data_IF_296578245000
#
_entry.id   IF_296578245000
#
_cell.length_a   1.000
_cell.length_b   1.000
_cell.length_c   1.000
_cell.angle_alpha   90.00
_cell.angle_beta   90.00
_cell.angle_gamma   90.00
#
_symmetry.space_group_name_H-M   'P 1'
#
loop_
_entity.id
_entity.type
_entity.pdbx_description
1 polymer ?
#
# COMPACT_ATOMS: atom_id res chain seq x y z
N UNK A 1 -82.81 -37.83 15.58
CA UNK A 1 -81.74 -38.12 16.27
C UNK A 1 -80.49 -36.72 16.67
N UNK A 2 -79.84 -37.17 18.06
CA UNK A 2 -79.72 -36.19 18.94
C UNK A 2 -78.86 -35.19 18.22
N UNK A 3 -79.56 -33.35 18.26
CA UNK A 3 -78.81 -32.58 18.88
C UNK A 3 -77.72 -32.55 19.08
N UNK A 4 -76.42 -31.51 18.96
CA UNK A 4 -75.94 -30.45 19.62
C UNK A 4 -75.15 -29.55 18.71
N UNK A 5 -75.35 -27.51 18.68
CA UNK A 5 -75.03 -26.49 18.60
C UNK A 5 -74.00 -26.59 19.49
N UNK A 6 -72.58 -25.54 19.56
CA UNK A 6 -71.61 -24.23 20.21
C UNK A 6 -71.44 -24.98 21.78
N UNK A 7 -69.87 -24.92 21.60
CA UNK A 7 -69.42 -23.32 22.66
C UNK A 7 -67.93 -24.17 23.33
N UNK A 8 -67.21 -23.44 22.98
CA UNK A 8 -65.97 -22.97 23.86
C UNK A 8 -65.38 -23.88 24.74
N UNK A 9 -64.14 -24.07 24.63
CA UNK A 9 -62.92 -24.10 25.19
C UNK A 9 -61.85 -23.43 25.37
N UNK A 10 -61.51 -22.50 26.08
CA UNK A 10 -60.12 -21.82 26.28
C UNK A 10 -59.42 -22.83 26.68
N UNK A 11 -58.29 -23.07 26.21
CA UNK A 11 -56.84 -23.72 26.54
C UNK A 11 -55.90 -24.32 25.41
N UNK A 12 -55.47 -23.78 25.10
CA UNK A 12 -54.00 -23.66 24.23
C UNK A 12 -53.30 -22.82 24.03
N UNK A 13 -53.38 -21.65 24.79
CA UNK A 13 -52.65 -20.54 24.93
C UNK A 13 -51.02 -20.72 25.35
N UNK A 14 -50.71 -22.20 26.12
CA UNK A 14 -49.81 -21.99 26.95
C UNK A 14 -49.23 -22.73 26.56
N UNK A 15 -48.69 -23.20 25.34
CA UNK A 15 -47.69 -24.17 24.89
C UNK A 15 -47.13 -23.40 23.91
N UNK A 16 -47.12 -22.80 23.42
CA UNK A 16 -46.60 -21.92 22.27
C UNK A 16 -45.56 -20.45 22.63
N UNK A 17 -44.86 -20.86 24.19
CA UNK A 17 -43.92 -19.38 24.64
C UNK A 17 -42.73 -20.00 25.64
N UNK A 18 -42.08 -21.22 24.78
CA UNK A 18 -41.09 -21.61 25.93
C UNK A 18 -40.14 -22.33 24.32
N UNK A 19 -40.59 -22.14 23.05
CA UNK A 19 -39.80 -22.31 21.97
C UNK A 19 -39.23 -21.54 20.92
N UNK A 20 -39.44 -19.93 21.15
CA UNK A 20 -39.16 -18.90 20.71
C UNK A 20 -38.37 -18.10 21.39
N UNK A 21 -38.59 -17.65 22.77
CA UNK A 21 -37.34 -17.35 23.79
C UNK A 21 -35.76 -17.55 23.66
N UNK A 22 -35.42 -18.82 23.01
CA UNK A 22 -33.81 -19.12 22.38
C UNK A 22 -32.91 -18.61 21.70
N UNK A 23 -34.41 -18.10 20.55
CA UNK A 23 -33.38 -17.61 19.08
C UNK A 23 -33.31 -16.19 19.09
N UNK A 24 -33.30 -15.77 19.89
CA UNK A 24 -32.98 -14.08 19.68
C UNK A 24 -31.81 -13.98 20.51
N UNK A 25 -31.33 -14.68 21.08
CA UNK A 25 -30.09 -14.23 21.99
C UNK A 25 -28.58 -14.90 21.42
N UNK A 26 -29.07 -15.35 20.17
CA UNK A 26 -27.59 -15.73 19.32
C UNK A 26 -27.34 -14.96 17.94
N UNK A 27 -27.59 -13.83 17.46
CA UNK A 27 -27.94 -13.28 16.49
C UNK A 27 -27.45 -11.90 16.78
N UNK A 28 -26.54 -11.85 17.96
CA UNK A 28 -25.26 -10.76 18.53
C UNK A 28 -23.77 -11.69 18.52
N UNK A 29 -23.13 -11.29 17.83
CA UNK A 29 -21.77 -12.24 17.62
C UNK A 29 -21.90 -13.02 17.36
N UNK A 30 -21.91 -13.33 16.04
CA UNK A 30 -20.99 -13.64 15.10
C UNK A 30 -20.89 -13.89 13.63
N UNK A 31 -20.14 -12.59 13.88
CA UNK A 31 -19.22 -11.89 12.65
C UNK A 31 -18.15 -12.40 12.48
N UNK A 32 -17.74 -14.09 12.00
CA UNK A 32 -17.07 -14.73 11.94
C UNK A 32 -16.74 -14.23 10.40
N UNK A 33 -15.77 -13.81 9.82
CA UNK A 33 -15.73 -13.25 8.56
C UNK A 33 -15.08 -14.19 7.67
N UNK A 34 -16.08 -14.87 7.14
CA UNK A 34 -16.21 -16.20 6.32
C UNK A 34 -14.66 -16.41 6.06
N UNK A 35 -13.90 -17.33 6.49
CA UNK A 35 -12.36 -17.46 5.74
C UNK A 35 -12.95 -18.52 4.88
N UNK A 36 -13.03 -17.58 3.39
CA UNK A 36 -12.81 -18.61 2.09
C UNK A 36 -13.89 -17.01 1.19
N UNK A 37 -13.39 -16.56 1.09
CA UNK A 37 -13.77 -15.38 -0.24
C UNK A 37 -12.28 -15.52 -0.93
N UNK A 38 -12.79 -16.27 -2.37
CA UNK A 38 -12.05 -16.51 -3.66
C UNK A 38 -11.37 -15.14 -4.01
N UNK A 39 -10.45 -14.62 -4.56
CA UNK A 39 -9.96 -13.39 -4.26
C UNK A 39 -10.81 -12.71 -5.37
N UNK A 40 -11.87 -12.17 -5.32
CA UNK A 40 -12.54 -11.32 -6.55
C UNK A 40 -12.11 -10.12 -5.91
N UNK A 41 -11.27 -9.34 -6.24
CA UNK A 41 -10.49 -8.22 -6.31
C UNK A 41 -11.50 -7.58 -6.25
N UNK A 42 -12.44 -6.55 -5.99
CA UNK A 42 -13.41 -5.27 -5.75
C UNK A 42 -12.61 -4.55 -6.93
N UNK A 43 -12.87 -4.39 -8.37
CA UNK A 43 -12.68 -3.74 -8.91
C UNK A 43 -13.55 -2.58 -9.10
N UNK A 44 -14.26 -1.26 -8.91
CA UNK A 44 -14.96 -0.59 -9.23
C UNK A 44 -14.67 -0.48 -10.79
N UNK A 45 -16.03 -0.92 -11.55
CA UNK A 45 -16.14 -0.45 -12.92
C UNK A 45 -15.89 1.03 -13.01
N UNK A 46 -15.09 1.43 -12.88
CA UNK A 46 -15.08 3.10 -13.60
C UNK A 46 -14.93 3.45 -15.39
N UNK A 47 -15.68 3.98 -16.06
CA UNK A 47 -15.65 4.09 -17.11
C UNK A 47 -14.21 4.48 -17.48
N UNK A 48 -13.83 3.78 -18.62
CA UNK A 48 -12.67 4.59 -19.63
C UNK A 48 -12.47 6.59 -19.40
N UNK A 49 -13.73 7.00 -19.44
CA UNK A 49 -13.62 8.44 -19.93
C UNK A 49 -13.18 8.93 -18.62
N UNK A 50 -14.03 8.18 -17.37
CA UNK A 50 -13.50 8.42 -15.75
C UNK A 50 -12.02 8.37 -15.62
N UNK A 51 -11.48 7.39 -15.96
CA UNK A 51 -9.84 7.10 -15.42
C UNK A 51 -9.23 7.87 -16.35
N UNK A 52 -9.33 8.69 -17.64
CA UNK A 52 -8.73 9.32 -18.40
C UNK A 52 -8.81 10.96 -17.97
N UNK A 53 -10.09 11.15 -17.23
CA UNK A 53 -10.38 12.71 -16.75
C UNK A 53 -9.35 12.67 -15.58
N UNK A 54 -9.31 11.31 -14.07
CA UNK A 54 -8.43 11.37 -13.49
C UNK A 54 -7.05 11.09 -13.80
N UNK A 55 -6.70 11.07 -14.60
CA UNK A 55 -5.10 10.94 -15.33
C UNK A 55 -4.93 12.11 -15.79
N UNK A 56 -5.93 12.80 -16.04
CA UNK A 56 -5.47 14.36 -16.98
C UNK A 56 -5.33 15.28 -15.35
N UNK A 57 -6.25 15.13 -14.80
CA UNK A 57 -6.15 16.06 -13.39
C UNK A 57 -4.78 15.84 -12.99
N UNK A 58 -4.58 14.48 -12.45
CA UNK A 58 -3.18 14.13 -11.87
C UNK A 58 -2.27 14.50 -12.90
N UNK A 59 -1.69 14.10 -14.08
CA UNK A 59 -0.72 15.32 -14.74
C UNK A 59 -0.68 16.27 -14.43
N UNK A 60 -2.45 17.29 -14.24
CA UNK A 60 -1.77 18.67 -14.22
C UNK A 60 -1.45 18.98 -13.45
N UNK A 61 -2.22 18.25 -12.08
CA UNK A 61 -1.57 18.69 -10.51
C UNK A 61 -0.03 18.56 -10.27
N UNK A 62 0.27 17.55 -10.89
CA UNK A 62 1.94 16.86 -10.75
C UNK A 62 2.86 17.99 -11.77
N UNK A 63 2.58 18.72 -13.04
CA UNK A 63 3.05 19.16 -13.36
C UNK A 63 3.27 20.75 -12.28
N UNK A 64 1.76 21.10 -11.54
CA UNK A 64 1.71 22.48 -11.08
C UNK A 64 2.86 22.70 -9.49
N UNK A 65 2.43 21.20 -9.26
CA UNK A 65 3.00 21.19 -7.83
C UNK A 65 4.89 21.11 -8.13
N UNK A 66 5.39 20.51 -9.59
CA UNK A 66 6.75 20.42 -9.90
C UNK A 66 7.02 22.25 -10.12
N UNK A 67 6.31 22.72 -10.83
CA UNK A 67 6.73 24.07 -10.67
C UNK A 67 6.47 25.18 -9.99
N UNK A 68 6.06 24.72 -8.43
CA UNK A 68 5.72 25.17 -7.31
C UNK A 68 7.10 24.86 -7.10
N UNK A 69 7.69 23.59 -6.86
CA UNK A 69 9.07 23.03 -6.66
C UNK A 69 10.33 24.03 -6.97
N UNK A 70 10.37 25.34 -6.83
CA UNK A 70 11.63 26.26 -7.68
C UNK A 70 12.63 26.20 -7.32
N UNK A 71 13.08 24.74 -7.16
CA UNK A 71 14.88 24.33 -7.18
C UNK A 71 14.89 24.29 -8.71
N UNK A 72 15.79 25.33 -8.76
CA UNK A 72 16.51 24.99 -9.94
C UNK A 72 17.93 24.32 -9.49
N UNK A 73 17.44 23.12 -9.86
CA UNK A 73 18.20 22.02 -9.11
C UNK A 73 19.21 22.11 -10.19
N UNK A 74 20.45 22.02 -9.78
CA UNK A 74 21.64 21.92 -10.63
C UNK A 74 21.56 20.68 -11.05
N UNK A 75 22.00 20.29 -12.15
CA UNK A 75 22.01 19.34 -12.84
C UNK A 75 23.11 18.41 -12.49
N UNK A 76 23.97 18.56 -12.24
CA UNK A 76 25.44 18.01 -11.75
C UNK A 76 25.27 18.04 -10.02
N UNK A 77 24.28 18.51 -9.31
CA UNK A 77 23.91 18.31 -8.19
C UNK A 77 23.43 17.02 -7.95
N UNK A 78 22.22 16.97 -8.70
CA UNK A 78 21.17 16.15 -8.73
C UNK A 78 22.24 14.84 -9.50
N UNK A 79 23.21 14.68 -10.66
CA UNK A 79 23.93 13.42 -10.70
C UNK A 79 24.50 13.03 -9.77
N UNK A 80 25.32 14.09 -9.10
CA UNK A 80 26.18 13.51 -7.65
C UNK A 80 25.09 12.91 -6.55
N UNK A 81 24.10 12.67 -6.35
CA UNK A 81 22.73 12.42 -5.45
C UNK A 81 22.62 10.76 -5.86
N UNK A 82 23.69 10.20 -5.50
CA UNK A 82 22.91 8.48 -5.71
C UNK A 82 22.29 7.81 -4.82
N UNK A 83 21.88 8.68 -4.21
CA UNK A 83 20.50 8.18 -3.19
C UNK A 83 18.86 8.23 -3.99
N UNK A 84 18.94 9.39 -4.89
CA UNK A 84 18.15 10.29 -5.50
C UNK A 84 18.08 8.54 -6.94
N UNK A 85 19.61 8.75 -7.49
CA UNK A 85 19.62 8.01 -8.62
C UNK A 85 19.05 6.10 -8.30
N UNK A 86 19.36 5.99 -7.48
CA UNK A 86 18.82 4.58 -7.24
C UNK A 86 17.48 4.56 -7.06
N UNK A 87 17.09 5.36 -7.15
CA UNK A 87 15.57 5.05 -7.22
C UNK A 87 14.73 4.82 -9.06
N UNK A 88 15.91 5.15 -10.18
CA UNK A 88 15.75 5.30 -11.29
C UNK A 88 16.13 3.89 -11.63
N UNK A 89 14.98 3.04 -12.41
CA UNK A 89 15.58 1.71 -13.36
C UNK A 89 15.55 2.41 -14.41
N UNK A 90 16.62 1.87 -15.04
CA UNK A 90 16.86 2.02 -16.31
C UNK A 90 16.96 1.17 -17.01
N UNK A 91 16.63 1.12 -18.39
CA UNK A 91 15.82 -0.20 -19.55
C UNK A 91 16.51 0.65 -20.44
N UNK A 92 17.80 0.20 -20.86
CA UNK A 92 18.51 0.46 -22.18
C UNK A 92 17.91 0.52 -23.70
N UNK A 93 17.39 -0.87 -23.74
CA UNK A 93 16.71 -1.62 -24.87
C UNK A 93 15.83 -0.84 -25.00
N UNK A 94 14.43 -0.43 -24.49
CA UNK A 94 13.46 0.18 -24.64
C UNK A 94 14.14 1.82 -24.38
N UNK A 95 14.99 2.15 -24.23
CA UNK A 95 15.28 3.61 -23.59
C UNK A 95 14.41 4.43 -23.05
N UNK A 96 14.00 3.74 -21.86
CA UNK A 96 13.17 4.54 -20.65
C UNK A 96 14.05 4.35 -19.13
N UNK A 97 13.74 5.28 -18.54
CA UNK A 97 13.89 5.60 -16.94
C UNK A 97 12.60 5.82 -16.05
N UNK A 98 12.56 4.69 -15.74
CA UNK A 98 11.29 3.88 -14.18
C UNK A 98 11.50 4.66 -13.02
N UNK A 99 11.02 6.45 -12.88
CA UNK A 99 11.32 6.13 -11.11
C UNK A 99 10.48 5.13 -10.51
N UNK A 100 10.92 4.54 -9.79
CA UNK A 100 9.80 3.30 -8.61
C UNK A 100 9.20 4.56 -7.26
N UNK A 101 8.16 4.32 -7.31
CA UNK A 101 7.85 5.32 -5.80
C UNK A 101 7.14 4.28 -5.04
N UNK A 102 7.58 3.24 -3.98
CA UNK A 102 6.99 2.77 -3.30
C UNK A 102 5.09 2.84 -2.94
N UNK A 103 4.55 1.50 -3.08
CA UNK A 103 2.84 1.56 -2.80
C UNK A 103 2.31 2.15 -3.73
N UNK A 104 2.82 2.57 -5.06
CA UNK A 104 2.10 2.97 -6.12
C UNK A 104 2.29 1.74 -7.21
N UNK A 105 1.78 0.57 -7.06
CA UNK A 105 1.86 -0.67 -8.11
C UNK A 105 3.70 -0.74 -8.23
N UNK A 106 4.35 -0.70 -8.02
CA UNK A 106 5.89 -0.29 -7.92
C UNK A 106 6.11 -2.16 -8.37
N UNK A 107 5.56 -2.85 -7.58
CA UNK A 107 5.72 -4.75 -7.44
C UNK A 107 5.56 -4.97 -8.86
N UNK A 108 4.41 -4.50 -9.42
CA UNK A 108 3.92 -4.59 -10.85
C UNK A 108 4.41 -4.51 -12.14
N UNK A 109 5.16 -3.31 -12.12
CA UNK A 109 6.03 -2.63 -13.10
C UNK A 109 7.26 -3.09 -12.97
N UNK A 110 8.02 -3.31 -12.03
CA UNK A 110 9.06 -4.03 -11.80
C UNK A 110 8.72 -5.66 -12.52
N UNK A 111 7.92 -6.31 -11.91
CA UNK A 111 7.41 -7.61 -12.95
C UNK A 111 7.22 -7.68 -14.49
N UNK A 112 6.56 -6.66 -14.81
CA UNK A 112 6.12 -5.80 -15.95
C UNK A 112 7.93 -5.56 -16.56
N UNK A 113 8.76 -4.72 -16.34
CA UNK A 113 9.99 -4.44 -16.50
C UNK A 113 10.86 -6.03 -16.29
N UNK A 114 10.89 -6.61 -15.34
CA UNK A 114 11.66 -8.41 -15.97
C UNK A 114 11.40 -8.97 -16.83
N UNK A 115 9.75 -8.64 -17.55
CA UNK A 115 9.29 -9.62 -18.49
C UNK A 115 9.92 -8.82 -19.61
N UNK A 116 9.91 -7.36 -20.39
CA UNK A 116 10.18 -6.58 -21.08
C UNK A 116 11.82 -6.80 -21.36
N UNK A 117 12.57 -6.79 -20.41
CA UNK A 117 14.09 -6.73 -20.42
C UNK A 117 14.36 -8.23 -20.69
N UNK A 118 13.30 -9.27 -20.95
CA UNK A 118 14.23 -10.52 -20.82
C UNK A 118 14.43 -11.48 -19.61
N UNK A 119 14.48 -10.34 -18.10
CA UNK A 119 15.09 -11.09 -17.09
C UNK A 119 14.35 -11.94 -16.65
N UNK A 120 13.15 -12.22 -16.87
CA UNK A 120 12.19 -13.21 -16.27
C UNK A 120 11.75 -14.52 -17.72
N UNK A 121 11.75 -15.64 -17.19
CA UNK A 121 11.86 -16.78 -18.66
C UNK A 121 10.10 -17.06 -18.58
N UNK A 122 9.44 -15.80 -18.35
CA UNK A 122 7.42 -15.65 -18.57
C UNK A 122 7.24 -14.65 -19.10
N UNK A 123 5.56 -14.80 -19.93
CA UNK A 123 5.34 -13.82 -20.68
C UNK A 123 4.30 -13.01 -19.85
N UNK A 124 4.07 -13.73 -18.54
CA UNK A 124 3.03 -13.41 -17.28
C UNK A 124 3.72 -12.90 -16.23
N UNK A 125 3.58 -11.34 -16.10
CA UNK A 125 4.13 -10.86 -14.83
C UNK A 125 3.58 -11.13 -13.71
N UNK A 126 2.73 -11.79 -13.68
CA UNK A 126 2.19 -12.43 -11.74
C UNK A 126 2.70 -13.52 -11.66
N UNK A 127 3.40 -14.05 -12.64
CA UNK A 127 3.85 -15.92 -12.30
C UNK A 127 5.16 -15.50 -11.49
N UNK A 128 5.15 -14.10 -11.55
CA UNK A 128 6.80 -14.06 -10.62
C UNK A 128 6.61 -13.80 -9.50
N UNK A 129 6.94 -14.40 -8.96
CA UNK A 129 7.46 -13.97 -7.00
C UNK A 129 7.54 -12.70 -6.77
N UNK A 130 6.35 -11.87 -5.87
CA UNK A 130 7.00 -10.36 -5.44
C UNK A 130 8.01 -9.70 -5.13
N UNK A 131 8.82 -10.54 -4.06
CA UNK A 131 9.98 -10.53 -3.60
C UNK A 131 11.01 -10.75 -4.44
N UNK A 132 11.14 -11.11 -5.79
CA UNK A 132 11.89 -11.32 -6.74
C UNK A 132 12.11 -10.07 -7.16
N UNK A 133 11.02 -9.37 -7.52
CA UNK A 133 10.76 -8.05 -8.47
C UNK A 133 11.82 -6.91 -7.47
N UNK A 134 12.29 -7.53 -5.75
CA UNK A 134 12.80 -6.53 -5.28
C UNK A 134 14.02 -7.03 -5.42
N UNK A 135 14.62 -7.93 -5.51
CA UNK A 135 16.09 -8.90 -5.34
C UNK A 135 16.92 -7.32 -5.72
N UNK A 136 18.40 -7.57 -5.56
CA UNK A 136 19.24 -6.30 -5.67
C UNK A 136 19.90 -7.13 -7.00
N UNK A 137 20.23 -6.16 -7.60
CA UNK A 137 21.03 -6.52 -8.99
C UNK A 137 20.08 -7.00 -10.20
N UNK A 138 19.10 -6.96 -10.05
CA UNK A 138 17.74 -7.90 -11.35
C UNK A 138 17.99 -6.47 -11.94
N UNK A 139 17.43 -5.46 -11.57
CA UNK A 139 17.83 -3.76 -12.35
C UNK A 139 18.67 -3.37 -12.45
N UNK A 140 19.15 -2.72 -13.24
CA UNK A 140 20.22 -1.82 -13.77
C UNK A 140 19.55 -0.27 -13.21
N UNK A 141 20.39 0.61 -12.35
CA UNK A 141 19.89 1.64 -11.67
C UNK A 141 20.58 3.01 -12.35
N UNK A 142 20.67 4.12 -12.22
CA UNK A 142 21.13 5.08 -12.94
C UNK A 142 21.88 5.48 -12.43
N UNK A 143 22.29 5.24 -10.87
CA UNK A 143 23.56 5.63 -10.09
C UNK A 143 24.43 4.57 -10.53
N UNK A 144 24.38 3.67 -11.26
CA UNK A 144 25.14 2.35 -11.86
C UNK A 144 26.14 3.11 -12.46
N UNK A 145 26.00 4.07 -12.77
CA UNK A 145 26.69 5.04 -14.50
C UNK A 145 27.06 5.99 -14.37
N UNK A 146 28.49 6.25 -14.95
CA UNK A 146 29.14 7.80 -14.99
C UNK A 146 28.33 9.27 -15.15
N UNK A 147 28.53 9.93 -14.82
CA UNK A 147 28.31 11.24 -15.02
C UNK A 147 27.81 11.72 -16.23
N UNK A 148 28.68 11.07 -17.23
CA UNK A 148 28.35 11.70 -18.41
C UNK A 148 26.80 10.98 -19.43
N UNK A 149 27.31 9.66 -18.85
CA UNK A 149 26.24 8.44 -18.81
C UNK A 149 24.92 8.76 -18.37
N UNK A 150 24.77 9.16 -17.44
CA UNK A 150 23.65 9.70 -16.63
C UNK A 150 22.87 10.83 -17.58
N UNK A 151 23.50 11.98 -17.72
CA UNK A 151 23.40 13.20 -18.89
C UNK A 151 23.04 12.66 -19.94
N UNK A 152 23.26 11.75 -21.08
CA UNK A 152 22.77 10.83 -21.72
C UNK A 152 21.64 10.40 -21.37
N UNK A 153 21.76 9.30 -20.54
CA UNK A 153 20.43 8.91 -20.10
C UNK A 153 19.00 10.01 -20.23
N UNK A 154 19.29 10.97 -19.20
CA UNK A 154 18.70 12.27 -18.94
C UNK A 154 18.50 12.97 -20.22
N UNK A 155 18.96 13.01 -21.34
CA UNK A 155 18.27 13.35 -22.36
C UNK A 155 18.02 12.86 -23.33
N UNK A 156 18.27 11.99 -23.34
CA UNK A 156 17.66 10.41 -24.83
C UNK A 156 16.45 9.59 -24.25
N UNK A 157 16.06 9.29 -22.82
CA UNK A 157 15.60 7.90 -22.63
C UNK A 157 14.26 9.10 -21.98
N UNK A 158 12.89 7.68 -22.53
CA UNK A 158 11.83 8.22 -22.09
C UNK A 158 11.29 8.48 -20.61
N UNK A 159 11.32 9.26 -19.53
CA UNK A 159 11.05 9.16 -18.30
C UNK A 159 9.76 9.29 -17.54
N UNK A 160 9.71 8.26 -16.69
CA UNK A 160 7.93 7.99 -16.39
C UNK A 160 7.85 7.78 -14.55
N UNK A 161 7.32 7.83 -13.78
CA UNK A 161 6.56 7.60 -12.76
C UNK A 161 5.29 7.07 -12.72
N UNK A 162 4.94 6.54 -11.56
CA UNK A 162 3.11 6.41 -11.19
C UNK A 162 3.77 6.71 -9.89
N UNK A 163 2.39 7.29 -9.51
CA UNK A 163 1.41 8.57 -8.94
C UNK A 163 0.07 7.69 -7.92
N UNK A 164 0.12 8.20 -6.90
CA UNK A 164 -1.21 7.63 -6.18
C UNK A 164 -1.49 9.00 -4.93
N UNK A 165 -2.53 9.23 -4.70
CA UNK A 165 -2.97 10.13 -3.36
C UNK A 165 -2.22 9.53 -2.18
N UNK A 166 -1.66 10.77 -1.98
CA UNK A 166 -0.76 10.76 -0.66
C UNK A 166 -1.21 9.93 1.02
N UNK A 167 -2.94 9.88 0.74
CA UNK A 167 -3.47 8.85 1.95
C UNK A 167 -3.69 7.46 1.79
N UNK A 168 -3.94 7.29 -0.12
CA UNK A 168 -4.17 6.17 0.09
C UNK A 168 -2.48 5.51 0.10
N UNK A 169 -1.58 6.29 0.06
CA UNK A 169 0.05 5.52 0.13
C UNK A 169 0.10 5.29 1.51
N UNK A 170 -0.04 6.24 2.06
CA UNK A 170 0.12 6.14 3.68
C UNK A 170 -0.67 4.96 4.23
N UNK A 171 -1.88 4.40 3.66
CA UNK A 171 -2.76 3.42 4.42
C UNK A 171 -1.86 2.12 3.63
N UNK A 172 -1.61 1.90 2.36
CA UNK A 172 -1.14 1.01 1.64
C UNK A 172 0.31 0.54 2.80
N UNK A 173 1.03 1.72 2.84
CA UNK A 173 2.36 1.91 3.15
C UNK A 173 1.88 1.00 5.08
N UNK A 174 1.00 1.34 5.54
CA UNK A 174 0.51 0.92 7.01
C UNK A 174 0.25 -0.86 7.21
N UNK A 175 -0.90 -0.82 6.15
CA UNK A 175 -1.19 -2.37 5.51
C UNK A 175 -0.09 -3.01 5.82
N UNK A 176 0.84 -2.88 4.32
CA UNK A 176 2.05 -3.60 4.43
C UNK A 176 3.04 -4.24 5.31
N UNK A 177 3.23 -2.63 5.98
CA UNK A 177 4.28 -2.63 7.05
C UNK A 177 4.16 -3.66 8.05
N UNK A 178 2.74 -2.80 8.59
CA UNK A 178 2.22 -3.21 10.11
C UNK A 178 1.35 -4.51 10.09
N UNK A 179 0.28 -4.68 9.51
CA UNK A 179 -0.64 -5.44 9.36
C UNK A 179 -0.83 -7.02 8.24
N UNK A 180 0.72 -7.29 7.92
CA UNK A 180 0.12 -8.52 7.26
C UNK A 180 1.87 -9.17 8.11
N UNK A 181 1.05 -11.07 8.09
CA UNK A 181 1.70 -12.04 8.39
C UNK A 181 2.74 -12.43 7.72
N UNK A 182 4.05 -11.51 7.55
CA UNK A 182 5.14 -11.79 6.82
C UNK A 182 6.01 -11.28 7.05
N UNK A 183 7.66 -12.15 7.38
CA UNK A 183 8.94 -11.24 7.52
C UNK A 183 9.25 -10.18 7.37
N UNK A 184 8.99 -9.46 6.42
CA UNK A 184 9.12 -8.31 6.16
C UNK A 184 7.97 -7.19 6.64
N UNK A 185 7.16 -7.55 7.26
CA UNK A 185 6.09 -6.91 8.56
C UNK A 185 6.61 -6.98 9.97
N UNK A 186 6.94 -8.37 9.96
CA UNK A 186 7.89 -8.32 11.53
C UNK A 186 8.99 -8.02 12.07
N UNK A 187 9.56 -7.24 10.52
CA UNK A 187 10.76 -6.52 10.85
C UNK A 187 10.29 -5.16 10.99
N UNK A 188 9.90 -4.48 10.26
CA UNK A 188 9.21 -3.48 10.18
C UNK A 188 8.05 -3.07 11.84
N UNK A 189 7.50 -4.08 12.44
CA UNK A 189 6.67 -3.65 13.41
C UNK A 189 8.00 -3.50 14.05
N UNK A 190 9.02 -4.86 14.75
CA UNK A 190 10.59 -4.64 15.55
C UNK A 190 11.45 -3.65 15.25
N UNK A 191 11.39 -3.28 14.00
CA UNK A 191 12.27 -1.59 14.02
C UNK A 191 11.77 -0.24 14.32
N UNK A 192 10.50 -0.17 13.65
CA UNK A 192 9.67 1.10 13.64
C UNK A 192 8.14 0.76 14.46
N UNK A 193 7.67 -0.49 14.58
CA UNK A 193 6.71 -0.56 15.30
C UNK A 193 6.85 -0.07 16.98
N UNK A 194 7.94 -0.58 17.56
CA UNK A 194 8.32 -0.86 18.83
C UNK A 194 8.78 1.03 19.37
N UNK A 195 9.62 1.66 18.61
CA UNK A 195 9.55 2.98 18.39
C UNK A 195 8.20 3.76 18.41
N UNK A 196 7.59 3.47 17.40
CA UNK A 196 6.10 4.19 17.68
C UNK A 196 5.43 3.99 18.68
N UNK A 197 5.02 3.08 19.41
CA UNK A 197 4.47 2.43 20.25
C UNK A 197 5.30 3.61 21.52
N UNK A 198 6.23 2.94 21.99
CA UNK A 198 7.36 4.01 22.83
C UNK A 198 6.77 5.48 23.38
N UNK A 199 6.95 6.08 21.86
CA UNK A 199 6.65 7.68 21.85
C UNK A 199 6.10 7.97 21.94
N UNK A 200 4.44 7.60 21.41
CA UNK A 200 3.14 8.36 21.39
C UNK A 200 2.39 7.39 21.81
N UNK A 201 2.45 6.14 22.85
CA UNK A 201 1.64 5.54 22.91
C UNK A 201 1.48 5.43 25.12
N UNK A 202 0.77 6.04 25.73
CA UNK A 202 0.74 6.52 26.96
C UNK A 202 -0.09 4.88 27.59
N UNK A 203 0.65 5.03 28.46
CA UNK A 203 1.12 3.56 29.44
C UNK A 203 0.07 1.92 28.28
N UNK A 204 1.54 1.84 27.43
CA UNK A 204 1.78 0.79 26.96
C UNK A 204 2.36 -0.44 27.81
N UNK A 205 1.54 -1.52 27.27
CA UNK A 205 2.03 -3.02 27.76
C UNK A 205 3.79 -3.31 27.46
N UNK A 206 4.11 -3.84 28.22
CA UNK A 206 5.41 -4.72 28.14
C UNK A 206 5.79 -5.11 27.21
N UNK A 207 4.29 -6.02 26.47
CA UNK A 207 4.50 -6.60 24.81
C UNK A 207 4.77 -5.79 23.74
N UNK A 208 3.26 -4.76 23.97
CA UNK A 208 3.33 -3.95 22.94
C UNK A 208 4.34 -3.04 22.21
N UNK A 209 5.55 -2.57 23.35
CA UNK A 209 6.39 -2.19 23.48
C UNK A 209 7.80 -3.01 23.25
N UNK A 210 7.68 -4.56 23.55
CA UNK A 210 8.41 -5.61 23.38
C UNK A 210 8.53 -5.78 21.74
N UNK A 211 7.23 -5.83 21.31
CA UNK A 211 7.06 -6.30 19.80
C UNK A 211 6.88 -5.57 18.78
N UNK A 212 6.02 -4.17 19.33
CA UNK A 212 5.90 -3.51 18.25
C UNK A 212 4.75 -3.70 17.36
N UNK A 213 3.90 -5.00 17.82
CA UNK A 213 3.10 -5.63 16.87
C UNK A 213 1.54 -4.53 16.57
N UNK A 214 0.82 -3.79 17.29
CA UNK A 214 -0.23 -3.69 17.35
C UNK A 214 -0.22 -2.25 17.46
N UNK A 215 0.55 -1.47 16.33
CA UNK A 215 0.84 0.03 16.55
C UNK A 215 -0.48 0.45 15.70
N UNK A 216 -1.47 1.32 15.76
CA UNK A 216 -2.57 1.38 15.10
C UNK A 216 -1.92 2.50 13.98
N UNK A 217 -2.82 2.63 12.97
CA UNK A 217 -2.84 3.95 11.84
C UNK A 217 -2.77 5.28 12.77
N UNK A 218 -3.48 5.73 13.76
CA UNK A 218 -3.05 6.93 14.09
C UNK A 218 -2.12 7.46 14.45
N UNK A 219 -1.52 6.20 15.76
CA UNK A 219 0.21 6.23 16.24
C UNK A 219 1.28 6.61 15.17
N UNK A 220 0.66 5.75 13.91
CA UNK A 220 1.67 5.61 12.45
C UNK A 220 1.62 6.91 11.90
N UNK A 221 0.54 7.50 11.79
CA UNK A 221 -0.08 9.00 10.96
C UNK A 221 1.03 10.13 12.37
N UNK A 222 0.57 9.64 13.47
CA UNK A 222 2.17 10.89 14.35
C UNK A 222 2.79 10.83 14.11
N UNK A 223 3.82 9.50 14.14
CA UNK A 223 5.13 9.39 14.23
C UNK A 223 5.74 10.27 12.68
N UNK A 224 4.70 9.98 11.37
CA UNK A 224 5.23 10.37 9.62
C UNK A 224 5.16 12.37 9.58
N UNK A 225 4.44 12.37 10.75
CA UNK A 225 4.19 14.46 10.72
C UNK A 225 5.07 14.95 11.63
N UNK A 226 5.81 13.97 12.66
CA UNK A 226 6.49 14.43 13.73
C UNK A 226 8.06 15.21 13.02
N UNK A 227 7.78 16.07 12.86
CA UNK A 227 9.46 16.69 12.53
C UNK A 227 10.40 16.47 13.19
N UNK A 228 10.98 15.79 14.00
CA UNK A 228 12.01 14.95 14.76
C UNK A 228 12.45 13.67 13.86
N UNK A 229 11.05 13.39 13.27
CA UNK A 229 11.57 11.82 12.48
C UNK A 229 11.27 12.53 11.66
N UNK A 230 10.92 13.21 10.84
CA UNK A 230 11.18 13.51 9.20
C UNK A 230 12.10 14.20 9.19
N UNK A 231 12.85 14.82 10.17
CA UNK A 231 14.65 15.65 10.18
C UNK A 231 15.77 14.16 9.87
N UNK A 232 14.82 12.76 9.82
CA UNK A 232 16.38 12.11 10.20
C UNK A 232 16.63 11.92 9.00
N UNK A 233 17.32 11.60 8.82
CA UNK A 233 18.65 11.36 6.95
C UNK A 233 18.02 10.27 6.40
N UNK A 234 17.54 8.74 7.56
CA UNK A 234 16.95 7.73 6.47
C UNK A 234 15.62 7.51 7.26
N UNK A 235 14.46 8.82 6.54
CA UNK A 235 13.37 8.72 7.02
C UNK A 235 12.79 7.83 5.58
N UNK A 236 12.16 6.52 6.04
CA UNK A 236 11.88 5.24 5.14
C UNK A 236 11.41 6.15 3.83
N UNK A 237 11.70 5.81 2.34
CA UNK A 237 10.79 5.61 1.27
C UNK A 237 9.42 4.99 1.48
N UNK A 238 9.36 4.49 2.11
CA UNK A 238 8.11 3.57 2.19
C UNK A 238 6.54 4.92 2.05
N UNK A 239 6.99 5.39 3.15
CA UNK A 239 6.15 7.15 3.74
C UNK A 239 7.09 8.62 3.14
N UNK A 240 8.17 8.10 2.94
CA UNK A 240 8.71 9.78 2.39
C UNK A 240 7.34 9.97 1.07
N UNK A 241 7.52 11.46 1.55
CA UNK A 241 6.80 11.99 0.34
C UNK A 241 7.31 12.15 -1.08
N UNK A 242 6.51 11.79 -2.24
CA UNK A 242 6.74 11.19 -3.18
C UNK A 242 7.75 12.09 -3.83
N UNK A 243 7.39 13.51 -3.30
CA UNK A 243 8.56 14.77 -4.09
C UNK A 243 9.70 14.93 -3.55
N UNK A 244 9.84 13.80 -2.39
CA UNK A 244 11.16 13.70 -1.65
C UNK A 244 12.22 12.38 -1.87
N UNK A 245 11.74 11.29 -2.88
CA UNK A 245 11.97 10.00 -3.31
C UNK A 245 12.69 10.54 -4.85
#
# INVERSE_FOLDING_TARGET
MRVVLLRRSKQLVLVLLSVFGLWLGVIVMNDSFPANAGTEKYLPEKSITTLETEQTQRKKLAKEVCTLSQKKTNLDSVIKDRVLLDHIIVDEEHRLLYCYVPKVACTNWKRLLMVLMGKANTTNPLAIVADDSHRLNVFRRLDNYTGEEIRYRLDHFMKFMFIRHPFERLVSAFRNKFGQNSSSADYFRSRYGRQIIKQYRTNASEESLSRGHDVTFREFVQYIIDPRTVARANFNEHWRPMVDL
#
